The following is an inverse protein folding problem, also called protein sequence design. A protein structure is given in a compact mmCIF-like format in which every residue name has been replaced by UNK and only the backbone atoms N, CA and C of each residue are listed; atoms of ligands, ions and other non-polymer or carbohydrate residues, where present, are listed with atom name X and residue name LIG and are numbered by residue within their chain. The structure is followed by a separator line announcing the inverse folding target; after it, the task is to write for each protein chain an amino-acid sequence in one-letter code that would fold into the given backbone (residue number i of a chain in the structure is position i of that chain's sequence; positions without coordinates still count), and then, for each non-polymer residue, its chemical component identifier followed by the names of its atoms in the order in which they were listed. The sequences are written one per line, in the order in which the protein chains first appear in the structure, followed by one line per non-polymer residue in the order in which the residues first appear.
data_IF_028176452658
#
_entry.id   IF_028176452658
#
_cell.length_a   1.000
_cell.length_b   1.000
_cell.length_c   1.000
_cell.angle_alpha   90.00
_cell.angle_beta   90.00
_cell.angle_gamma   90.00
#
_symmetry.space_group_name_H-M   'P 1'
#
loop_
_entity.id
_entity.type
_entity.pdbx_description
1 polymer ?
#
# COMPACT_ATOMS: atom_id res chain seq x y z
N UNK A 1 -20.41 4.88 -25.14
CA UNK A 1 -20.71 5.09 -23.35
C UNK A 1 -20.88 3.84 -22.97
N UNK A 2 -22.16 3.02 -23.68
CA UNK A 2 -22.96 1.64 -23.33
C UNK A 2 -21.62 0.82 -22.98
N UNK A 3 -20.73 0.53 -23.42
CA UNK A 3 -19.73 -0.63 -23.52
C UNK A 3 -18.92 -0.18 -21.83
N UNK A 4 -18.58 0.96 -21.73
CA UNK A 4 -17.92 1.08 -20.20
C UNK A 4 -18.65 0.84 -19.01
N UNK A 5 -19.83 1.31 -19.62
CA UNK A 5 -20.77 1.10 -17.88
C UNK A 5 -21.38 -0.53 -18.13
N UNK A 6 -21.40 -1.42 -19.01
CA UNK A 6 -21.15 -2.93 -18.42
C UNK A 6 -20.09 -3.50 -18.45
N UNK A 7 -18.75 -2.63 -18.81
CA UNK A 7 -17.66 -3.45 -18.03
C UNK A 7 -17.46 -3.15 -16.82
N UNK A 8 -17.69 -1.96 -16.18
CA UNK A 8 -17.89 -1.56 -14.56
C UNK A 8 -18.60 -2.12 -13.89
N UNK A 9 -20.17 -2.14 -14.38
CA UNK A 9 -20.92 -3.20 -13.51
C UNK A 9 -20.75 -4.50 -13.36
N UNK A 10 -20.03 -5.32 -14.33
CA UNK A 10 -19.71 -6.40 -14.62
C UNK A 10 -18.28 -6.56 -13.53
N UNK A 11 -17.31 -5.55 -13.51
CA UNK A 11 -16.25 -5.58 -12.63
C UNK A 11 -16.58 -5.39 -11.01
N UNK A 12 -17.67 -4.68 -11.10
CA UNK A 12 -18.12 -4.14 -9.40
C UNK A 12 -18.83 -5.49 -9.19
N UNK A 13 -19.62 -6.11 -9.73
CA UNK A 13 -20.63 -7.38 -9.57
C UNK A 13 -19.41 -8.41 -8.85
N UNK A 14 -18.36 -8.85 -10.22
CA UNK A 14 -17.42 -10.03 -10.29
C UNK A 14 -17.02 -9.65 -8.57
N UNK A 15 -16.29 -8.18 -8.33
CA UNK A 15 -15.55 -8.10 -7.36
C UNK A 15 -16.52 -8.81 -6.10
N UNK A 16 -17.59 -8.06 -5.96
CA UNK A 16 -18.62 -8.19 -4.83
C UNK A 16 -19.00 -8.97 -4.42
N UNK A 17 -19.03 -10.37 -5.85
CA UNK A 17 -19.48 -11.71 -5.59
C UNK A 17 -18.22 -12.70 -5.20
N UNK A 18 -16.64 -12.04 -5.47
CA UNK A 18 -15.37 -12.63 -5.31
C UNK A 18 -15.56 -12.08 -3.65
N UNK A 19 -15.49 -10.94 -3.33
CA UNK A 19 -15.34 -10.59 -2.07
C UNK A 19 -16.40 -11.30 -0.53
N UNK A 20 -18.08 -11.39 -1.17
CA UNK A 20 -18.92 -12.35 -0.64
C UNK A 20 -18.57 -13.62 0.00
N UNK A 21 -17.57 -14.47 -1.35
CA UNK A 21 -17.38 -16.11 -1.65
C UNK A 21 -16.08 -15.78 -0.91
N UNK A 22 -14.97 -15.28 -0.26
CA UNK A 22 -14.18 -14.70 0.35
C UNK A 22 -14.69 -14.85 1.77
N UNK A 23 -16.12 -14.12 2.28
CA UNK A 23 -16.22 -14.11 3.47
C UNK A 23 -17.32 -15.54 3.69
N UNK A 24 -17.67 -16.14 3.02
CA UNK A 24 -18.17 -17.24 3.17
C UNK A 24 -17.49 -18.52 3.15
N UNK A 25 -16.19 -18.38 2.63
CA UNK A 25 -15.32 -19.26 2.93
C UNK A 25 -14.59 -19.62 4.10
N UNK A 26 -13.61 -18.28 4.15
CA UNK A 26 -13.32 -17.78 5.51
C UNK A 26 -13.95 -17.95 6.88
N UNK A 27 -15.32 -18.01 6.56
CA UNK A 27 -15.79 -18.90 7.80
C UNK A 27 -16.19 -19.79 8.24
N UNK A 28 -15.92 -20.88 6.99
CA UNK A 28 -15.44 -22.44 6.85
C UNK A 28 -14.02 -23.08 7.96
N UNK A 29 -13.03 -22.48 7.30
CA UNK A 29 -12.09 -22.36 8.03
C UNK A 29 -11.82 -21.99 9.65
N UNK A 30 -12.50 -20.64 9.74
CA UNK A 30 -12.41 -20.28 11.07
C UNK A 30 -13.63 -21.55 12.02
N UNK A 31 -14.23 -21.62 11.72
CA UNK A 31 -15.38 -22.75 12.41
C UNK A 31 -14.37 -24.31 12.95
N UNK A 32 -13.52 -24.28 12.04
CA UNK A 32 -12.63 -25.99 11.49
C UNK A 32 -11.78 -25.27 13.01
N UNK A 33 -11.20 -24.55 12.63
CA UNK A 33 -10.21 -23.84 13.63
C UNK A 33 -10.59 -23.56 15.13
N UNK A 34 -11.93 -23.18 15.22
CA UNK A 34 -12.68 -22.57 16.81
C UNK A 34 -12.37 -23.56 17.61
N UNK A 35 -12.91 -25.43 16.54
CA UNK A 35 -13.36 -26.12 17.48
C UNK A 35 -11.80 -26.70 17.87
N UNK A 36 -10.84 -26.92 17.13
CA UNK A 36 -9.41 -27.43 17.94
C UNK A 36 -9.01 -26.62 18.83
N UNK A 37 -9.49 -24.80 18.90
CA UNK A 37 -8.75 -23.94 19.62
C UNK A 37 -9.73 -23.72 21.35
N UNK A 38 -10.85 -24.48 21.09
CA UNK A 38 -11.91 -24.42 22.44
C UNK A 38 -11.42 -25.27 23.51
N UNK A 39 -10.79 -26.04 22.94
CA UNK A 39 -9.66 -26.90 24.12
C UNK A 39 -8.55 -27.15 24.92
N UNK A 40 -8.31 -26.04 24.37
CA UNK A 40 -6.63 -25.22 25.08
C UNK A 40 -6.52 -24.03 25.68
N UNK A 41 -7.35 -22.82 25.25
CA UNK A 41 -7.26 -21.35 25.62
C UNK A 41 -7.95 -20.68 25.95
N UNK A 42 -8.68 -20.63 26.74
CA UNK A 42 -9.92 -19.60 27.03
C UNK A 42 -9.03 -18.42 28.11
N UNK A 43 -7.99 -18.56 28.31
CA UNK A 43 -7.59 -17.08 29.05
C UNK A 43 -6.26 -16.54 28.52
N UNK A 44 -6.03 -16.65 27.27
CA UNK A 44 -4.60 -16.19 26.46
C UNK A 44 -4.77 -15.80 25.22
N UNK A 45 -6.36 -16.07 24.92
CA UNK A 45 -6.69 -15.48 23.40
C UNK A 45 -7.04 -13.98 23.42
N UNK A 46 -7.09 -13.42 24.69
CA UNK A 46 -7.66 -11.89 24.50
C UNK A 46 -6.53 -11.24 24.73
N UNK A 47 -5.27 -11.21 25.07
CA UNK A 47 -4.23 -10.93 25.37
C UNK A 47 -3.38 -10.76 23.50
N UNK A 48 -3.76 -11.56 22.96
CA UNK A 48 -3.01 -12.00 21.37
C UNK A 48 -4.24 -11.25 20.51
N UNK A 49 -5.22 -11.40 20.80
CA UNK A 49 -5.92 -10.43 20.10
C UNK A 49 -6.15 -8.78 20.01
N UNK A 50 -6.09 -8.47 20.94
CA UNK A 50 -5.92 -6.96 21.50
C UNK A 50 -4.35 -6.35 21.03
N UNK A 51 -3.77 -7.24 21.04
CA UNK A 51 -2.33 -7.06 20.65
C UNK A 51 -2.05 -7.10 19.48
N UNK A 52 -2.83 -7.53 18.55
CA UNK A 52 -2.87 -7.74 16.95
C UNK A 52 -3.62 -6.97 16.56
N UNK A 53 -5.10 -6.00 17.11
CA UNK A 53 -5.78 -4.84 16.49
C UNK A 53 -5.33 -3.58 16.74
N UNK A 54 -4.14 -3.37 17.90
CA UNK A 54 -3.60 -2.21 18.21
C UNK A 54 -2.31 -2.38 17.42
N UNK A 55 -1.03 -3.30 17.17
CA UNK A 55 -0.54 -2.76 15.93
C UNK A 55 -0.96 -3.04 15.08
N UNK A 56 -2.40 -3.36 14.46
CA UNK A 56 -3.07 -2.81 12.75
C UNK A 56 -3.36 -1.96 12.89
N UNK A 57 -3.76 -1.41 14.06
CA UNK A 57 -4.60 0.22 13.98
C UNK A 57 -3.46 1.29 13.91
N UNK A 58 -2.46 0.98 14.86
CA UNK A 58 -1.14 1.94 14.71
C UNK A 58 -0.40 2.05 13.71
N UNK A 59 -0.42 0.61 12.48
CA UNK A 59 0.21 0.85 11.40
C UNK A 59 -0.80 1.48 10.32
N UNK A 60 -2.16 1.26 10.22
CA UNK A 60 -2.70 1.70 9.47
C UNK A 60 -3.50 3.24 9.28
N UNK A 61 -3.57 3.62 10.43
CA UNK A 61 -3.66 4.46 10.62
C UNK A 61 -2.95 5.95 10.02
N UNK A 62 -1.37 5.83 10.21
CA UNK A 62 -0.57 6.70 8.95
C UNK A 62 -0.14 5.74 8.06
N UNK A 63 -0.53 4.76 7.77
CA UNK A 63 -0.97 4.39 6.58
C UNK A 63 -1.97 5.14 6.00
N UNK A 64 -2.73 5.28 6.14
CA UNK A 64 -4.08 5.69 5.36
C UNK A 64 -4.05 7.43 5.31
N UNK A 65 -3.63 7.75 5.96
CA UNK A 65 -3.24 8.92 6.07
C UNK A 65 -2.05 9.54 4.73
N UNK A 66 -1.28 8.50 4.76
CA UNK A 66 -0.12 8.57 3.87
C UNK A 66 -0.49 8.58 2.29
N UNK A 67 -1.17 7.76 2.23
CA UNK A 67 -2.32 6.99 1.11
C UNK A 67 -2.99 8.12 0.33
N UNK A 68 -3.72 8.81 1.32
CA UNK A 68 -5.01 9.17 1.27
C UNK A 68 -4.01 10.65 0.52
N UNK A 69 -3.28 11.47 1.23
CA UNK A 69 -2.74 12.28 0.77
C UNK A 69 -2.29 12.01 -0.48
N UNK A 70 -1.54 11.49 -1.16
CA UNK A 70 -1.15 10.45 -2.58
C UNK A 70 -2.22 11.14 -3.45
N UNK A 71 -3.30 9.69 -3.02
CA UNK A 71 -4.38 9.71 -3.94
C UNK A 71 -5.41 11.33 -4.00
N UNK A 72 -5.28 12.48 -2.99
CA UNK A 72 -5.89 13.30 -2.98
C UNK A 72 -5.32 14.21 -3.96
N UNK A 73 -3.67 14.27 -4.48
CA UNK A 73 -3.17 14.84 -5.18
C UNK A 73 -2.92 14.50 -6.46
N UNK A 74 -3.10 13.04 -6.49
CA UNK A 74 -2.89 11.94 -7.64
C UNK A 74 -3.51 12.69 -8.80
N UNK A 75 -4.39 12.88 -9.31
CA UNK A 75 -5.16 13.64 -10.64
C UNK A 75 -4.73 15.04 -11.16
N UNK A 76 -4.22 15.71 -10.15
CA UNK A 76 -3.39 17.36 -10.11
C UNK A 76 -2.09 17.49 -10.24
N UNK A 77 -1.20 16.06 -10.24
CA UNK A 77 0.15 16.08 -9.64
C UNK A 77 0.51 16.01 -10.93
N UNK A 78 0.52 15.36 -12.00
CA UNK A 78 1.14 15.67 -13.62
C UNK A 78 0.46 16.98 -13.86
N UNK A 79 -0.61 17.57 -14.12
CA UNK A 79 -0.19 18.82 -14.70
C UNK A 79 0.18 19.89 -14.08
N UNK A 80 0.61 19.63 -12.88
CA UNK A 80 0.99 20.24 -12.15
C UNK A 80 2.78 20.64 -12.29
N UNK A 81 2.87 18.96 -12.68
CA UNK A 81 4.21 18.79 -12.19
C UNK A 81 4.99 19.17 -13.67
N UNK A 82 4.35 18.74 -14.63
CA UNK A 82 4.91 19.41 -16.62
C UNK A 82 4.25 20.63 -16.53
N UNK A 83 3.34 21.28 -15.92
CA UNK A 83 3.11 22.40 -17.23
C UNK A 83 3.23 23.84 -16.52
N UNK A 84 3.83 23.65 -14.68
CA UNK A 84 4.16 24.51 -13.84
C UNK A 84 5.46 24.16 -13.08
N UNK A 85 5.78 23.30 -12.97
CA UNK A 85 7.20 23.05 -12.55
C UNK A 85 8.16 22.92 -13.25
N UNK A 86 8.18 21.63 -14.12
CA UNK A 86 9.54 21.45 -15.15
C UNK A 86 10.03 20.25 -14.88
N UNK A 87 9.59 19.88 -13.60
CA UNK A 87 10.53 18.88 -12.64
C UNK A 87 10.00 17.17 -13.87
N UNK A 88 11.22 16.64 -13.70
CA UNK A 88 11.78 15.61 -14.57
C UNK A 88 10.83 14.57 -13.90
N UNK A 89 10.16 13.91 -14.82
CA UNK A 89 9.13 12.88 -14.44
C UNK A 89 9.46 11.97 -13.44
N UNK A 90 11.06 11.31 -13.52
CA UNK A 90 11.65 10.16 -13.66
C UNK A 90 12.00 10.83 -11.49
N UNK A 91 11.95 11.84 -11.21
CA UNK A 91 12.37 11.95 -9.89
C UNK A 91 10.79 11.65 -8.95
N UNK A 92 9.60 12.34 -9.90
CA UNK A 92 8.58 12.23 -8.71
C UNK A 92 8.40 11.00 -8.76
N UNK A 93 8.11 9.87 -9.90
CA UNK A 93 7.97 8.32 -9.73
C UNK A 93 8.85 7.44 -9.42
N UNK A 94 10.70 7.96 -8.71
CA UNK A 94 10.91 7.25 -7.53
C UNK A 94 10.40 8.18 -6.36
N UNK A 95 10.58 8.99 -6.05
CA UNK A 95 10.07 9.58 -4.83
C UNK A 95 8.42 8.65 -4.25
N UNK A 96 7.58 8.65 -5.23
CA UNK A 96 6.15 8.02 -4.94
C UNK A 96 6.31 6.06 -4.92
N UNK A 97 7.25 5.79 -5.39
CA UNK A 97 7.82 4.57 -5.47
C UNK A 97 8.33 4.23 -3.72
N UNK A 98 9.14 5.13 -3.61
CA UNK A 98 10.27 5.28 -1.85
C UNK A 98 8.59 5.55 -1.15
N UNK A 99 7.71 5.87 -1.03
CA UNK A 99 6.98 6.40 -0.19
C UNK A 99 6.13 4.95 0.07
N UNK A 100 5.74 4.45 -1.10
CA UNK A 100 5.09 3.03 -0.50
C UNK A 100 6.29 1.62 -0.28
N UNK A 101 7.38 1.78 -0.60
CA UNK A 101 8.47 0.95 -0.40
C UNK A 101 8.73 0.97 1.54
N UNK A 102 8.58 2.38 1.57
CA UNK A 102 9.00 2.65 3.09
C UNK A 102 7.89 1.96 3.75
N UNK A 103 6.43 2.40 3.84
CA UNK A 103 5.83 1.13 4.27
C UNK A 103 5.62 0.04 4.81
N UNK A 104 5.60 -0.64 3.24
CA UNK A 104 6.19 -1.97 2.95
C UNK A 104 7.03 -2.56 4.14
N UNK A 105 8.26 -1.90 3.46
CA UNK A 105 9.92 -2.19 4.80
C UNK A 105 9.50 -1.98 6.57
N UNK A 106 8.85 -0.89 6.65
CA UNK A 106 8.23 -0.79 8.27
C UNK A 106 7.43 -2.05 8.63
N UNK A 107 6.32 -2.28 7.74
CA UNK A 107 5.43 -3.43 7.74
C UNK A 107 6.50 -4.64 8.25
N UNK A 108 7.34 -4.95 7.91
CA UNK A 108 7.93 -6.16 7.33
C UNK A 108 8.58 -6.66 8.68
N UNK A 109 9.61 -4.82 9.21
CA UNK A 109 10.38 -5.12 10.05
C UNK A 109 9.57 -5.82 11.50
N UNK A 110 8.48 -4.94 11.81
CA UNK A 110 7.67 -4.81 12.52
C UNK A 110 7.01 -6.18 13.10
N UNK A 111 6.07 -6.91 11.62
CA UNK A 111 5.86 -8.23 11.40
C UNK A 111 6.86 -9.12 12.42
N UNK A 112 8.11 -9.32 11.67
CA UNK A 112 9.50 -9.66 12.63
C UNK A 112 9.58 -9.30 13.77
N UNK A 113 9.81 -8.58 13.97
CA UNK A 113 10.26 -8.18 15.55
C UNK A 113 8.79 -8.66 16.83
N UNK A 114 7.79 -8.38 16.29
CA UNK A 114 6.69 -8.57 17.21
C UNK A 114 5.95 -10.09 16.84
N UNK A 115 7.20 -11.12 16.57
CA UNK A 115 6.67 -12.40 16.39
C UNK A 115 5.41 -13.05 15.96
N UNK A 116 4.78 -11.70 14.86
CA UNK A 116 3.44 -11.87 14.61
C UNK A 116 3.04 -13.22 13.66
N UNK A 117 4.28 -14.23 13.39
CA UNK A 117 3.10 -15.66 12.90
C UNK A 117 2.80 -16.50 13.86
N UNK A 118 3.84 -16.26 15.12
CA UNK A 118 3.38 -17.09 16.61
C UNK A 118 1.69 -16.91 16.92
N UNK A 119 0.88 -15.27 15.82
CA UNK A 119 -0.44 -15.16 16.76
C UNK A 119 -1.12 -15.52 15.43
N UNK A 120 -0.84 -16.13 14.03
CA UNK A 120 -1.19 -16.75 13.09
C UNK A 120 -1.70 -16.00 12.16
N UNK A 121 -0.86 -14.31 12.15
CA UNK A 121 -1.09 -13.90 10.94
C UNK A 121 -0.12 -13.93 9.67
N UNK A 122 -0.88 -14.21 8.69
CA UNK A 122 -0.52 -14.49 7.34
C UNK A 122 0.62 -13.06 6.53
N UNK A 123 1.75 -13.24 6.37
CA UNK A 123 1.81 -11.82 5.54
C UNK A 123 1.25 -11.65 4.24
N UNK A 124 1.29 -12.48 3.96
CA UNK A 124 0.17 -12.38 2.44
C UNK A 124 -1.07 -11.78 2.69
N UNK A 125 -1.62 -11.95 3.79
CA UNK A 125 -2.94 -11.68 4.20
C UNK A 125 -3.30 -10.13 4.63
N UNK A 126 -2.02 -9.37 5.33
CA UNK A 126 -1.35 -8.44 6.11
C UNK A 126 -1.48 -7.31 5.06
N UNK A 127 -0.18 -7.83 3.26
CA UNK A 127 0.03 -7.20 2.42
C UNK A 127 -1.87 -6.95 1.63
N UNK A 128 -2.07 -8.21 1.38
CA UNK A 128 -3.81 -7.77 1.07
C UNK A 128 -4.25 -6.71 1.23
N UNK A 129 -4.89 -7.19 2.85
CA UNK A 129 -5.83 -5.68 3.45
C UNK A 129 -4.75 -4.31 2.98
N UNK A 130 -3.66 -4.24 3.35
CA UNK A 130 -2.61 -2.87 2.95
C UNK A 130 -3.71 -2.72 1.20
N UNK A 131 -3.52 -3.41 0.56
CA UNK A 131 -3.69 -3.07 -1.05
C UNK A 131 -5.06 -3.13 -0.98
N UNK A 132 -5.92 -3.84 -0.59
CA UNK A 132 -7.77 -3.42 -0.20
C UNK A 132 -8.06 -1.49 0.37
N UNK A 133 -7.19 -1.45 1.84
CA UNK A 133 -7.16 -0.43 1.86
C UNK A 133 -7.32 0.51 1.07
N UNK A 134 -6.10 0.70 0.38
CA UNK A 134 -5.32 1.65 -0.48
C UNK A 134 -6.21 2.21 -1.78
N UNK A 135 -6.95 0.66 -2.18
CA UNK A 135 -7.90 0.91 -3.13
C UNK A 135 -9.35 1.74 -2.51
N UNK A 136 -9.56 1.57 -1.66
CA UNK A 136 -11.05 2.34 -1.09
C UNK A 136 -10.18 3.40 -0.62
N UNK A 137 -9.04 3.67 0.52
CA UNK A 137 -8.35 5.24 0.44
C UNK A 137 -8.78 5.79 -0.88
N UNK A 138 -8.05 5.31 -2.16
CA UNK A 138 -8.24 6.14 -3.89
C UNK A 138 -10.02 6.75 -4.09
N UNK A 139 -10.61 5.57 -4.00
CA UNK A 139 -12.20 6.10 -4.20
C UNK A 139 -12.47 7.55 -3.31
N UNK A 140 -12.10 7.28 -1.94
CA UNK A 140 -12.82 8.12 -0.66
C UNK A 140 -12.33 9.22 -1.30
N UNK A 141 -11.12 9.82 -1.49
CA UNK A 141 -10.13 10.59 -1.70
C UNK A 141 -10.40 11.06 -3.12
N UNK A 142 -10.66 10.40 -3.75
CA UNK A 142 -10.73 11.08 -5.21
C UNK A 142 -12.11 12.17 -5.24
N UNK A 143 -12.95 11.29 -4.46
CA UNK A 143 -14.69 12.13 -4.25
C UNK A 143 -14.12 13.15 -3.35
N UNK A 144 -13.74 13.21 -1.99
CA UNK A 144 -13.28 14.21 -1.46
C UNK A 144 -12.38 15.31 -2.16
N UNK A 145 -11.55 14.88 -3.07
CA UNK A 145 -10.67 16.19 -4.18
C UNK A 145 -12.05 16.60 -5.18
N UNK A 146 -12.86 16.12 -5.16
CA UNK A 146 -13.83 16.93 -6.27
C UNK A 146 -14.84 17.80 -5.14
N UNK A 147 -15.15 17.13 -3.96
CA UNK A 147 -15.58 17.95 -3.45
C UNK A 147 -15.36 19.40 -2.67
N UNK A 148 -13.92 19.18 -2.71
CA UNK A 148 -13.17 20.01 -1.96
C UNK A 148 -13.13 21.27 -3.12
N UNK A 149 -12.97 21.20 -4.35
CA UNK A 149 -12.71 21.96 -5.71
C UNK A 149 -14.14 22.44 -5.84
N UNK A 150 -15.37 21.72 -5.99
CA UNK A 150 -16.67 22.19 -5.86
C UNK A 150 -16.51 23.22 -4.84
N UNK A 151 -16.71 22.89 -3.74
CA UNK A 151 -16.80 24.19 -2.40
C UNK A 151 -15.93 25.48 -2.34
N UNK A 152 -14.30 25.21 -2.66
CA UNK A 152 -13.27 25.90 -2.66
C UNK A 152 -13.35 27.06 -3.89
N UNK A 153 -14.12 26.62 -5.11
CA UNK A 153 -13.15 26.99 -6.14
C UNK A 153 -12.41 27.02 -6.98
N UNK A 154 -11.11 26.43 -6.34
CA UNK A 154 -9.67 26.61 -6.44
C UNK A 154 -9.25 25.12 -6.48
N UNK A 155 -8.37 24.76 -7.53
CA UNK A 155 -7.66 23.91 -7.91
C UNK A 155 -6.36 23.54 -6.66
N UNK A 156 -6.23 24.31 -6.18
CA UNK A 156 -5.37 24.16 -4.84
C UNK A 156 -5.64 23.46 -3.75
N UNK A 157 -7.19 23.54 -3.21
CA UNK A 157 -7.69 22.69 -2.49
C UNK A 157 -6.99 21.36 -2.10
N UNK A 158 -7.53 20.41 -3.06
CA UNK A 158 -6.42 19.45 -2.71
C UNK A 158 -5.52 19.15 -2.54
N UNK A 159 -4.26 20.24 -2.36
CA UNK A 159 -2.87 19.95 -2.44
C UNK A 159 -3.16 20.27 -1.09
N UNK A 160 -3.47 21.58 -0.28
CA UNK A 160 -3.34 21.46 0.89
C UNK A 160 -4.29 20.58 1.67
N UNK A 161 -5.13 20.48 1.57
CA UNK A 161 -6.01 18.68 2.10
C UNK A 161 -4.81 17.90 2.45
N UNK A 162 -3.66 17.27 1.18
CA UNK A 162 -2.81 16.56 1.27
C UNK A 162 -1.61 16.97 1.91
N UNK A 163 -1.22 18.35 2.62
CA UNK A 163 -0.26 18.56 2.97
C UNK A 163 -0.57 18.82 4.39
N UNK A 164 -2.40 18.63 5.29
CA UNK A 164 -2.94 18.44 6.26
C UNK A 164 -2.60 16.99 6.78
N UNK A 165 -2.79 15.85 5.93
CA UNK A 165 -2.70 14.90 5.62
C UNK A 165 -1.24 14.27 5.79
N UNK A 166 -1.25 14.48 5.53
CA UNK A 166 0.81 14.37 5.39
C UNK A 166 1.66 14.98 6.76
N UNK A 167 0.91 15.95 7.46
CA UNK A 167 1.88 16.33 8.84
C UNK A 167 1.01 15.85 9.85
N UNK A 168 -0.39 15.61 9.90
CA UNK A 168 -1.12 13.99 10.43
C UNK A 168 -0.19 12.94 10.65
N UNK A 169 0.25 12.16 9.01
CA UNK A 169 0.67 11.34 8.89
C UNK A 169 2.06 11.43 9.72
N UNK A 170 2.61 12.47 9.84
CA UNK A 170 4.12 12.54 10.06
C UNK A 170 3.75 12.39 12.06
N UNK A 171 3.01 13.08 12.43
CA UNK A 171 2.37 12.93 13.61
C UNK A 171 2.38 12.17 14.57
N UNK A 172 1.33 11.09 13.33
CA UNK A 172 1.32 10.00 14.12
C UNK A 172 2.66 8.85 14.13
N UNK A 173 3.30 9.06 12.95
CA UNK A 173 4.38 8.02 12.44
C UNK A 173 5.29 8.35 14.45
N UNK A 174 5.90 9.71 13.95
CA UNK A 174 6.41 10.15 14.79
C UNK A 174 5.89 9.71 16.67
N UNK A 175 4.98 9.52 16.83
CA UNK A 175 4.07 8.98 18.33
C UNK A 175 3.82 8.09 18.16
N UNK A 176 3.80 7.03 17.19
CA UNK A 176 3.89 5.75 17.54
C UNK A 176 4.57 4.77 16.97
N UNK A 177 5.70 5.39 16.20
CA UNK A 177 6.97 4.25 15.43
C UNK A 177 7.37 4.65 17.22
N UNK A 178 7.85 3.33 17.31
CA UNK A 178 9.38 2.93 18.51
C UNK A 178 10.38 2.58 17.42
N UNK A 179 11.03 3.80 17.32
CA UNK A 179 12.47 3.80 16.61
C UNK A 179 13.00 2.63 16.83
N UNK A 180 13.08 1.87 15.79
CA UNK A 180 13.97 0.28 15.55
C UNK A 180 15.18 1.07 14.69
N UNK A 181 16.37 1.79 15.88
CA UNK A 181 17.44 1.62 15.16
C UNK A 181 18.18 0.05 15.14
N UNK A 182 18.04 -0.46 14.23
CA UNK A 182 19.11 -1.56 13.86
C UNK A 182 20.40 -1.25 14.52
N UNK A 183 21.16 -2.70 14.68
CA UNK A 183 21.90 -2.95 15.63
C UNK A 183 23.22 -1.64 15.40
N UNK A 184 23.38 -1.28 16.63
CA UNK A 184 24.71 -0.66 17.01
C UNK A 184 25.52 0.13 15.55
N UNK A 185 25.92 0.66 15.21
CA UNK A 185 26.67 1.35 14.11
C UNK A 185 27.72 0.92 14.44
N UNK A 186 27.97 -0.26 13.52
CA UNK A 186 30.02 -0.31 13.54
C UNK A 186 30.35 0.30 12.22
N UNK A 187 31.02 1.05 12.48
CA UNK A 187 32.10 2.04 11.87
C UNK A 187 32.32 2.13 10.18
N UNK A 188 31.20 1.49 9.96
CA UNK A 188 31.40 0.55 8.22
C UNK A 188 30.45 1.99 7.37
N UNK A 189 30.87 2.41 6.52
CA UNK A 189 30.19 3.23 5.24
C UNK A 189 28.96 3.10 4.85
N UNK A 190 27.67 3.26 5.13
CA UNK A 190 26.36 2.90 4.39
C UNK A 190 26.43 2.22 3.09
N UNK A 191 27.26 2.90 2.45
CA UNK A 191 26.96 2.39 0.98
C UNK A 191 27.55 1.29 0.60
N UNK A 192 28.56 1.14 1.80
CA UNK A 192 29.16 -0.93 1.82
C UNK A 192 28.33 -1.39 1.76
N UNK A 193 27.50 -1.54 3.09
CA UNK A 193 26.79 -2.69 3.50
C UNK A 193 25.11 -2.64 2.17
N UNK A 194 25.09 -1.63 1.75
CA UNK A 194 24.45 -1.54 0.88
C UNK A 194 24.52 -2.24 -0.39
N UNK A 195 25.62 -2.14 -0.79
CA UNK A 195 26.23 -2.93 -1.91
C UNK A 195 26.60 -4.10 -1.74
N UNK A 196 26.99 -4.30 -0.68
CA UNK A 196 26.82 -5.82 -0.37
C UNK A 196 25.85 -6.74 -0.33
N UNK A 197 24.36 -5.93 0.08
CA UNK A 197 23.19 -6.76 0.16
C UNK A 197 22.83 -7.02 -0.74
N UNK A 198 22.86 -5.75 -1.81
CA UNK A 198 22.34 -5.58 -3.23
C UNK A 198 22.89 -6.78 -3.98
N UNK A 199 24.32 -6.99 -3.70
CA UNK A 199 25.16 -8.09 -4.31
C UNK A 199 24.65 -8.96 -4.14
N UNK A 200 24.17 -9.37 -2.68
CA UNK A 200 23.84 -10.79 -1.83
C UNK A 200 22.36 -11.18 -2.80
N UNK A 201 21.73 -10.42 -2.64
CA UNK A 201 20.32 -10.44 -3.12
C UNK A 201 20.39 -10.78 -4.86
N UNK A 202 20.90 -9.94 -5.48
CA UNK A 202 21.22 -10.43 -7.05
C UNK A 202 22.06 -12.57 -6.60
N UNK A 203 23.04 -12.83 -6.14
CA UNK A 203 23.45 -14.07 -5.97
C UNK A 203 22.55 -15.01 -5.66
N UNK A 204 21.11 -14.26 -4.96
CA UNK A 204 20.01 -15.54 -4.62
C UNK A 204 19.07 -15.55 -5.81
N UNK A 205 19.23 -17.14 -6.83
CA UNK A 205 18.69 -17.25 -7.89
C UNK A 205 17.03 -17.27 -7.98
N UNK A 206 16.37 -17.35 -6.97
CA UNK A 206 14.89 -17.12 -6.88
C UNK A 206 14.43 -15.88 -6.61
N UNK A 207 15.16 -14.70 -5.66
CA UNK A 207 14.90 -13.30 -5.79
C UNK A 207 15.18 -12.28 -7.07
N UNK A 208 15.86 -13.28 -7.66
CA UNK A 208 17.03 -12.12 -8.87
C UNK A 208 15.82 -12.71 -10.07
N UNK A 209 15.45 -14.20 -9.82
CA UNK A 209 14.49 -14.45 -10.84
C UNK A 209 12.93 -13.82 -10.74
N UNK A 210 12.28 -13.20 -9.23
CA UNK A 210 11.07 -13.01 -8.99
C UNK A 210 11.47 -11.31 -9.72
N UNK A 211 12.45 -10.54 -9.38
CA UNK A 211 12.74 -9.83 -9.34
C UNK A 211 13.20 -9.34 -11.23
N UNK A 212 13.26 -9.88 -11.84
CA UNK A 212 13.36 -10.04 -13.42
C UNK A 212 12.14 -9.84 -14.02
N UNK A 213 10.97 -11.03 -13.51
CA UNK A 213 9.88 -11.37 -13.70
C UNK A 213 8.58 -10.58 -13.31
N UNK A 214 9.05 -9.88 -12.17
CA UNK A 214 8.28 -8.22 -12.04
C UNK A 214 8.56 -6.68 -12.70
N UNK A 215 10.02 -6.59 -13.01
CA UNK A 215 10.37 -5.84 -14.43
C UNK A 215 9.53 -5.98 -15.60
N UNK A 216 9.78 -7.04 -16.20
CA UNK A 216 9.17 -7.88 -17.12
C UNK A 216 7.41 -7.39 -17.36
N UNK A 217 7.03 -7.72 -16.38
CA UNK A 217 5.59 -7.42 -16.20
C UNK A 217 5.48 -6.37 -16.12
N UNK A 218 5.87 -5.54 -15.42
CA UNK A 218 5.76 -3.90 -14.97
C UNK A 218 6.04 -3.30 -16.22
N UNK A 219 6.89 -3.45 -16.91
CA UNK A 219 7.52 -3.09 -18.28
C UNK A 219 6.63 -3.20 -19.21
N UNK A 220 5.46 -4.43 -19.30
CA UNK A 220 4.81 -4.68 -20.38
C UNK A 220 3.64 -3.98 -20.32
N UNK A 221 2.83 -3.87 -18.87
CA UNK A 221 1.72 -2.94 -18.21
C UNK A 221 2.23 -1.69 -19.30
N UNK A 222 3.27 -0.68 -18.65
CA UNK A 222 3.48 0.30 -19.31
C UNK A 222 4.01 0.84 -20.54
N UNK A 223 4.28 -0.39 -21.69
CA UNK A 223 3.92 -0.37 -22.80
C UNK A 223 2.67 -0.61 -23.50
N UNK A 224 1.93 -1.28 -22.61
CA UNK A 224 0.94 -1.26 -23.08
C UNK A 224 -0.42 -0.46 -22.90
N UNK A 225 -0.16 0.44 -21.61
CA UNK A 225 -0.53 1.96 -21.14
C UNK A 225 -0.30 3.04 -22.60
N UNK A 226 0.97 3.22 -23.10
CA UNK A 226 1.50 4.28 -23.36
C UNK A 226 1.00 3.62 -24.88
N UNK A 227 1.11 2.74 -25.49
CA UNK A 227 0.96 2.52 -26.64
C UNK A 227 -0.67 2.29 -27.32
N UNK A 228 -1.32 1.74 -26.27
CA UNK A 228 -2.64 1.67 -26.45
C UNK A 228 -3.70 3.06 -26.56
N UNK A 229 -3.17 4.37 -26.48
CA UNK A 229 -4.12 5.45 -26.78
C UNK A 229 -3.59 5.91 -28.12
N UNK A 230 -2.38 5.39 -28.81
CA UNK A 230 -2.12 5.88 -29.80
C UNK A 230 -2.46 4.95 -31.16
N UNK A 231 -2.67 3.47 -30.35
CA UNK A 231 -3.30 2.69 -31.13
C UNK A 231 -4.66 3.14 -31.92
N UNK A 232 -5.38 3.45 -30.81
CA UNK A 232 -6.90 3.76 -30.77
C UNK A 232 -6.86 5.09 -31.28
N UNK A 233 -5.92 5.96 -32.22
CA UNK A 233 -5.98 7.08 -33.01
C UNK A 233 -5.92 7.17 -34.00
N UNK A 234 -5.18 5.25 -34.54
CA UNK A 234 -4.60 5.02 -36.09
C UNK A 234 -5.76 4.37 -36.59
N UNK A 235 -6.69 4.16 -35.66
CA UNK A 235 -7.93 3.40 -36.42
C UNK A 235 -9.14 4.15 -36.75
#
# INVERSE_FOLDING_TARGET
MEFYQVNLTVLVTANAYLLYWQHTKGGRDTESQLVDSENHGVEDKGEHHATRRRFQMNFFFPYILAVAADWLQSPHIYAVYKFEKGIPENTVAAITTLLFNVFETWMISEYHERCLPLVGLTLSSVFGNMTTISYMVAILSTLVGDLLIQQSGTQTAPFLAASVCCVGAAYLIARISNENFGAQQTERTWIEDVKRDILAMIWKPRIFALGVASCFLEGTVYLFLFYWSEALKST
#
